data_IF_945617178818
#
_entry.id   IF_945617178818
#
_cell.length_a   1.000
_cell.length_b   1.000
_cell.length_c   1.000
_cell.angle_alpha   90.00
_cell.angle_beta   90.00
_cell.angle_gamma   90.00
#
_symmetry.space_group_name_H-M   'P 1'
#
loop_
_entity.id
_entity.type
_entity.pdbx_description
1 polymer ?
#
# COMPACT_ATOMS: atom_id res chain seq x y z
N UNK A 1 65.16 67.09 -22.45
CA UNK A 1 64.51 65.97 -21.42
C UNK A 1 63.23 65.46 -22.00
N UNK A 2 62.92 64.64 -22.37
CA UNK A 2 61.47 64.49 -22.87
C UNK A 2 60.98 62.98 -22.33
N UNK A 3 60.33 63.13 -21.16
CA UNK A 3 59.88 61.92 -20.71
C UNK A 3 58.54 61.33 -20.87
N UNK A 4 58.24 60.36 -21.84
CA UNK A 4 57.57 60.05 -22.19
C UNK A 4 56.84 59.02 -21.18
N UNK A 5 55.34 59.42 -20.95
CA UNK A 5 54.44 58.72 -20.05
C UNK A 5 53.77 57.40 -20.60
N UNK A 6 54.30 55.92 -20.42
CA UNK A 6 53.04 54.79 -21.26
C UNK A 6 52.08 54.42 -20.11
N UNK A 7 50.78 54.89 -21.08
CA UNK A 7 50.07 54.34 -19.98
C UNK A 7 49.43 52.76 -20.56
N UNK A 8 49.76 52.09 -19.38
CA UNK A 8 48.91 50.57 -18.94
C UNK A 8 47.45 50.80 -19.03
N UNK A 9 46.86 49.86 -20.40
CA UNK A 9 45.58 49.84 -20.80
C UNK A 9 45.84 48.49 -20.05
N UNK A 10 44.69 48.16 -18.81
CA UNK A 10 44.61 47.10 -18.32
C UNK A 10 42.59 46.60 -18.69
N UNK A 11 42.63 45.52 -19.65
CA UNK A 11 42.01 44.68 -19.99
C UNK A 11 41.55 43.87 -18.99
N UNK A 12 39.91 44.42 -18.34
CA UNK A 12 39.25 43.26 -17.33
C UNK A 12 38.70 42.32 -18.23
N UNK A 13 38.77 41.24 -18.28
CA UNK A 13 37.99 40.01 -18.91
C UNK A 13 37.50 39.91 -17.89
N UNK A 14 36.25 40.43 -17.75
CA UNK A 14 34.80 39.45 -16.86
C UNK A 14 34.51 38.36 -17.18
N UNK A 15 35.01 37.10 -17.07
CA UNK A 15 34.83 36.03 -16.82
C UNK A 15 33.41 35.52 -16.49
N UNK A 16 32.08 35.62 -17.14
CA UNK A 16 30.80 35.24 -17.12
C UNK A 16 30.50 33.60 -16.64
N UNK A 17 30.60 33.24 -15.67
CA UNK A 17 30.25 31.78 -15.28
C UNK A 17 29.00 31.62 -15.65
N UNK A 18 28.61 31.21 -16.73
CA UNK A 18 27.00 30.67 -16.69
C UNK A 18 27.43 28.87 -16.24
N UNK A 19 27.03 28.85 -14.87
CA UNK A 19 26.53 27.95 -14.36
C UNK A 19 25.08 27.52 -15.31
N UNK A 20 25.53 25.92 -15.70
CA UNK A 20 24.74 25.63 -15.85
C UNK A 20 23.43 24.49 -14.92
N UNK A 21 22.35 25.30 -14.73
CA UNK A 21 20.92 25.19 -14.02
C UNK A 21 20.74 23.72 -14.48
N UNK A 22 21.53 22.95 -13.69
CA UNK A 22 21.31 21.59 -13.83
C UNK A 22 19.96 21.47 -13.33
N UNK A 23 18.75 21.45 -14.81
CA UNK A 23 17.40 20.84 -13.75
C UNK A 23 17.43 19.27 -13.95
N UNK A 24 17.16 18.86 -13.08
CA UNK A 24 17.15 17.76 -12.57
C UNK A 24 16.11 16.91 -13.66
N UNK A 25 16.66 16.36 -14.79
CA UNK A 25 15.72 15.73 -15.87
C UNK A 25 14.58 14.87 -14.94
N UNK A 26 14.05 14.86 -14.92
CA UNK A 26 12.34 13.22 -14.69
C UNK A 26 13.01 12.37 -14.74
N UNK A 27 13.28 11.76 -13.41
CA UNK A 27 14.02 10.34 -14.23
C UNK A 27 13.20 9.08 -14.45
N UNK A 28 11.78 9.51 -14.02
CA UNK A 28 11.08 8.44 -14.46
C UNK A 28 10.19 8.87 -15.39
N UNK A 29 10.44 9.44 -16.37
CA UNK A 29 9.56 9.77 -17.62
C UNK A 29 9.03 8.54 -18.22
N UNK A 30 7.34 7.98 -18.59
CA UNK A 30 6.52 7.47 -19.32
C UNK A 30 7.33 7.81 -20.84
N UNK A 31 7.45 6.43 -21.29
CA UNK A 31 7.29 5.73 -22.28
C UNK A 31 6.35 5.18 -23.35
N UNK A 32 7.04 5.01 -24.52
CA UNK A 32 5.47 3.91 -25.22
C UNK A 32 5.67 2.53 -24.67
N UNK A 33 6.98 1.98 -24.24
CA UNK A 33 6.74 1.04 -23.32
C UNK A 33 6.10 0.97 -21.58
N UNK A 34 5.51 -0.64 -21.52
CA UNK A 34 4.33 0.02 -20.48
C UNK A 34 4.97 0.21 -19.06
N UNK A 35 4.64 0.98 -17.76
CA UNK A 35 6.06 0.54 -17.05
C UNK A 35 4.55 1.03 -15.72
N UNK A 36 4.70 1.01 -14.51
CA UNK A 36 3.85 0.65 -13.04
C UNK A 36 3.30 0.21 -13.12
N UNK A 37 3.69 -1.13 -13.49
CA UNK A 37 2.59 -2.38 -13.91
C UNK A 37 2.23 -2.80 -12.17
N UNK A 38 0.74 -3.13 -12.16
CA UNK A 38 0.25 -3.04 -11.10
C UNK A 38 -0.78 -4.22 -10.66
N UNK A 39 -0.53 -5.25 -10.04
CA UNK A 39 -1.80 -5.97 -9.71
C UNK A 39 -2.68 -5.52 -8.43
N UNK A 40 -4.35 -5.32 -8.44
CA UNK A 40 -5.44 -4.87 -7.82
C UNK A 40 -6.38 -5.78 -7.73
N UNK A 41 -7.22 -5.60 -6.79
CA UNK A 41 -8.15 -6.32 -7.20
C UNK A 41 -9.83 -5.43 -6.90
N UNK A 42 -10.83 -5.11 -8.47
CA UNK A 42 -11.81 -4.40 -8.21
C UNK A 42 -13.06 -5.05 -7.73
N UNK A 43 -12.80 -6.57 -7.92
CA UNK A 43 -13.89 -7.36 -7.28
C UNK A 43 -13.56 -8.68 -7.09
N UNK A 44 -14.17 -10.22 -7.14
CA UNK A 44 -14.05 -11.28 -6.43
C UNK A 44 -12.51 -11.93 -7.23
N UNK A 45 -11.65 -11.84 -5.46
CA UNK A 45 -10.28 -12.49 -6.15
C UNK A 45 -9.82 -14.17 -6.42
N UNK A 46 -11.03 -14.46 -6.32
CA UNK A 46 -11.25 -16.12 -6.82
C UNK A 46 -11.08 -16.37 -8.30
N UNK A 47 -11.84 -15.36 -9.41
CA UNK A 47 -12.38 -15.31 -10.60
C UNK A 47 -12.05 -13.51 -11.54
N UNK A 48 -11.49 -12.93 -10.38
CA UNK A 48 -10.92 -11.79 -11.08
C UNK A 48 -9.69 -11.39 -10.89
N UNK A 49 -9.17 -10.63 -11.35
CA UNK A 49 -7.59 -9.55 -11.19
C UNK A 49 -7.28 -8.51 -12.23
N UNK A 50 -7.53 -7.57 -11.19
CA UNK A 50 -6.91 -6.10 -12.47
C UNK A 50 -5.45 -6.13 -12.44
N UNK A 51 -5.13 -5.20 -13.72
CA UNK A 51 -3.63 -4.74 -13.49
C UNK A 51 -4.24 -3.46 -14.37
N UNK A 52 -3.33 -2.70 -14.22
CA UNK A 52 -2.81 -1.16 -14.18
C UNK A 52 -1.45 -1.04 -14.39
N UNK A 53 -1.18 -0.34 -15.85
CA UNK A 53 0.18 0.12 -16.36
C UNK A 53 0.16 1.86 -16.76
N UNK A 54 1.29 2.39 -16.96
CA UNK A 54 1.15 3.57 -17.52
C UNK A 54 2.29 3.64 -18.83
N UNK A 55 1.33 4.65 -19.73
CA UNK A 55 2.89 4.36 -20.88
C UNK A 55 2.78 6.26 -21.05
N UNK A 56 3.45 6.76 -22.27
CA UNK A 56 3.34 8.30 -22.16
C UNK A 56 1.95 8.64 -22.87
N UNK A 57 2.05 9.67 -23.47
CA UNK A 57 0.62 10.14 -23.74
C UNK A 57 0.06 9.72 -25.01
N UNK A 58 1.12 9.71 -25.87
CA UNK A 58 0.71 9.08 -27.53
C UNK A 58 0.58 7.43 -28.05
N UNK A 59 0.34 6.74 -26.66
CA UNK A 59 -0.43 5.60 -26.80
C UNK A 59 -1.31 5.25 -26.29
N UNK A 60 -2.44 5.72 -27.10
CA UNK A 60 -4.05 5.68 -27.06
C UNK A 60 -4.79 4.24 -26.92
N UNK A 61 -3.67 3.43 -27.50
CA UNK A 61 -4.82 2.15 -27.67
C UNK A 61 -3.76 1.40 -26.97
N UNK A 62 -3.97 0.23 -25.81
CA UNK A 62 -3.42 -0.72 -25.00
C UNK A 62 -3.88 -1.50 -24.90
N UNK A 63 -3.56 -3.20 -24.08
CA UNK A 63 -4.32 -4.46 -24.45
C UNK A 63 -3.24 -4.88 -23.12
N UNK A 64 -3.72 -5.74 -22.71
CA UNK A 64 -3.28 -7.04 -21.74
C UNK A 64 -3.58 -8.66 -22.61
N UNK A 65 -2.72 -9.35 -22.42
CA UNK A 65 -2.53 -10.85 -22.77
C UNK A 65 -2.56 -11.48 -21.89
N UNK A 66 -3.64 -12.47 -21.46
CA UNK A 66 -3.82 -13.71 -20.40
C UNK A 66 -3.62 -14.94 -21.01
N UNK A 67 -3.16 -16.41 -19.88
CA UNK A 67 -3.74 -17.55 -20.43
C UNK A 67 -3.26 -17.92 -18.96
N UNK A 68 -3.86 -19.56 -18.92
CA UNK A 68 -3.25 -20.30 -18.21
C UNK A 68 -1.77 -20.84 -18.22
N UNK A 69 -0.95 -20.74 -16.83
CA UNK A 69 0.52 -20.95 -17.19
C UNK A 69 0.67 -22.42 -17.33
N UNK A 70 1.28 -23.16 -18.12
CA UNK A 70 1.46 -24.48 -18.44
C UNK A 70 2.99 -24.40 -18.50
N UNK A 71 3.86 -23.52 -18.26
CA UNK A 71 5.74 -23.49 -18.28
C UNK A 71 5.95 -23.71 -19.57
N UNK A 72 5.68 -23.67 -20.76
CA UNK A 72 6.06 -23.34 -21.83
C UNK A 72 6.21 -22.36 -22.42
N UNK A 73 7.49 -22.55 -23.08
CA UNK A 73 8.24 -21.46 -23.86
C UNK A 73 8.10 -20.48 -24.81
N UNK A 74 6.81 -21.25 -25.48
CA UNK A 74 6.49 -20.21 -26.16
C UNK A 74 5.07 -19.95 -25.77
N UNK A 75 5.03 -18.61 -25.90
CA UNK A 75 4.12 -17.49 -25.14
C UNK A 75 3.47 -16.90 -26.30
N UNK A 76 3.71 -17.26 -27.14
CA UNK A 76 2.42 -16.99 -28.16
C UNK A 76 1.35 -17.66 -28.54
N UNK A 77 0.53 -18.03 -27.78
CA UNK A 77 -0.46 -18.98 -27.58
C UNK A 77 -1.89 -18.61 -28.40
N UNK A 78 -2.18 -19.40 -28.97
CA UNK A 78 -3.58 -19.31 -29.95
C UNK A 78 -4.81 -19.53 -28.76
N UNK A 79 -4.41 -19.56 -27.69
CA UNK A 79 -5.31 -19.82 -26.68
C UNK A 79 -5.42 -18.63 -25.67
N UNK A 80 -4.50 -17.30 -25.31
CA UNK A 80 -4.21 -16.27 -24.96
C UNK A 80 -5.31 -15.68 -25.32
N UNK A 81 -5.90 -15.21 -24.36
CA UNK A 81 -6.85 -13.74 -24.43
C UNK A 81 -6.73 -12.63 -24.46
N UNK A 82 -7.01 -12.07 -25.30
CA UNK A 82 -6.54 -10.61 -25.25
C UNK A 82 -7.59 -9.64 -25.11
N UNK A 83 -7.41 -8.59 -23.59
CA UNK A 83 -8.00 -7.29 -23.57
C UNK A 83 -7.69 -5.93 -24.01
N UNK A 84 -9.00 -5.62 -24.53
CA UNK A 84 -8.90 -3.80 -25.01
C UNK A 84 -8.93 -2.86 -23.38
N UNK A 85 -7.82 -2.63 -23.28
CA UNK A 85 -7.51 -1.60 -21.49
C UNK A 85 -7.93 -0.44 -22.09
N UNK A 86 -9.13 0.01 -21.18
CA UNK A 86 -9.55 1.26 -20.90
C UNK A 86 -8.52 2.18 -20.32
N UNK A 87 -8.53 3.13 -21.37
CA UNK A 87 -7.52 4.14 -20.90
C UNK A 87 -7.60 5.82 -20.41
N UNK A 88 -7.20 6.21 -18.86
CA UNK A 88 -7.33 7.04 -18.71
C UNK A 88 -5.98 8.25 -18.65
N UNK A 89 -6.14 9.39 -18.92
CA UNK A 89 -5.05 10.34 -19.23
C UNK A 89 -4.82 11.16 -17.94
N UNK A 90 -3.80 11.25 -17.45
CA UNK A 90 -3.69 11.93 -16.18
C UNK A 90 -2.71 12.87 -16.65
N UNK A 91 -3.34 14.21 -16.39
CA UNK A 91 -2.66 16.10 -16.91
C UNK A 91 -2.60 16.33 -15.16
N UNK A 92 -1.75 17.15 -15.19
CA UNK A 92 -1.01 17.82 -14.60
C UNK A 92 -0.23 19.06 -14.68
N UNK A 93 -0.29 20.49 -13.29
CA UNK A 93 0.58 21.47 -13.58
C UNK A 93 2.04 20.91 -13.53
N UNK A 94 2.14 19.83 -12.37
CA UNK A 94 3.76 19.37 -11.96
C UNK A 94 4.32 18.58 -12.32
N UNK A 95 3.71 17.77 -13.27
CA UNK A 95 3.76 16.41 -13.98
C UNK A 95 3.41 16.41 -15.65
N UNK A 96 4.38 15.59 -16.39
CA UNK A 96 4.08 15.40 -17.82
C UNK A 96 2.48 14.41 -17.78
N UNK A 97 1.97 14.82 -18.92
CA UNK A 97 0.84 14.01 -19.34
C UNK A 97 0.94 12.58 -19.66
N UNK A 98 0.75 11.58 -18.93
CA UNK A 98 0.43 9.97 -19.38
C UNK A 98 -0.71 9.39 -19.53
N UNK A 99 -0.69 8.25 -20.16
CA UNK A 99 -2.06 7.60 -19.91
C UNK A 99 -1.97 6.59 -18.87
N UNK A 100 -2.61 5.93 -17.97
CA UNK A 100 -2.67 5.13 -17.55
C UNK A 100 -3.72 3.82 -18.24
N UNK A 101 -3.67 2.56 -18.14
CA UNK A 101 -4.27 1.73 -18.94
C UNK A 101 -4.71 1.04 -17.86
N UNK A 102 -6.17 0.56 -17.76
CA UNK A 102 -6.23 -0.44 -17.07
C UNK A 102 -7.41 -1.59 -17.86
N UNK A 103 -6.75 -2.90 -17.50
CA UNK A 103 -7.97 -4.54 -17.72
C UNK A 103 -8.55 -4.86 -16.15
N UNK A 104 -9.45 -5.69 -16.08
CA UNK A 104 -9.76 -6.54 -15.39
C UNK A 104 -10.05 -8.14 -15.95
N UNK A 105 -9.25 -8.82 -15.93
CA UNK A 105 -9.30 -10.30 -15.99
C UNK A 105 -10.18 -10.86 -15.43
N UNK A 106 -11.73 -11.11 -16.14
CA UNK A 106 -12.68 -12.04 -15.31
C UNK A 106 -13.12 -13.31 -16.27
N UNK A 107 -13.71 -14.35 -15.13
CA UNK A 107 -14.00 -15.18 -15.49
C UNK A 107 -12.60 -16.76 -15.48
N UNK A 108 -12.08 -15.92 -14.81
CA UNK A 108 -10.36 -16.64 -14.38
C UNK A 108 -11.30 -17.99 -13.29
N UNK A 109 -10.33 -19.40 -13.18
CA UNK A 109 -10.63 -19.94 -12.25
C UNK A 109 -9.77 -20.17 -11.50
N UNK A 110 -10.52 -20.59 -10.50
CA UNK A 110 -10.05 -20.19 -8.49
C UNK A 110 -8.56 -21.07 -8.34
N UNK A 111 -7.54 -20.67 -7.69
CA UNK A 111 -6.89 -20.96 -7.06
C UNK A 111 -5.71 -21.79 -8.51
N UNK A 112 -5.93 -21.03 -9.71
CA UNK A 112 -5.24 -21.12 -10.65
C UNK A 112 -3.59 -19.88 -11.02
N UNK A 113 -2.64 -20.46 -11.56
CA UNK A 113 -1.60 -20.20 -12.09
C UNK A 113 -1.72 -19.19 -13.36
N UNK A 114 -1.79 -17.85 -13.57
CA UNK A 114 -1.69 -17.27 -14.96
C UNK A 114 -0.37 -16.29 -15.87
N UNK A 115 -0.14 -16.18 -16.28
CA UNK A 115 0.85 -15.65 -16.88
C UNK A 115 0.05 -14.26 -17.96
N UNK A 116 0.49 -13.16 -17.88
CA UNK A 116 -0.10 -12.28 -18.74
C UNK A 116 1.24 -11.48 -18.95
N UNK A 117 0.85 -10.17 -20.02
CA UNK A 117 1.58 -9.13 -20.04
C UNK A 117 0.69 -8.09 -20.38
N UNK A 118 1.04 -6.86 -20.68
CA UNK A 118 0.71 -5.62 -20.99
C UNK A 118 1.52 -4.38 -22.35
N UNK A 119 0.53 -3.86 -22.76
CA UNK A 119 1.14 -3.56 -24.07
C UNK A 119 0.42 -2.97 -25.42
N UNK A 120 0.82 -2.27 -26.55
CA UNK A 120 0.08 -1.68 -26.93
C UNK A 120 0.00 -2.13 -28.78
N UNK A 121 0.40 -3.36 -28.72
CA UNK A 121 0.57 -4.53 -29.58
C UNK A 121 1.92 -4.57 -30.32
N UNK A 122 2.92 -3.62 -30.49
CA UNK A 122 4.17 -3.20 -30.70
C UNK A 122 5.36 -3.46 -29.14
N UNK A 123 4.84 -2.47 -28.24
CA UNK A 123 6.04 -2.52 -27.55
C UNK A 123 4.92 -3.16 -26.06
N UNK A 124 5.50 -4.17 -25.44
CA UNK A 124 4.79 -5.19 -24.62
C UNK A 124 6.40 -4.91 -23.38
N UNK A 125 5.10 -5.50 -22.08
CA UNK A 125 6.04 -5.51 -21.07
C UNK A 125 6.64 -7.01 -20.97
N UNK A 126 7.63 -7.67 -19.84
CA UNK A 126 8.08 -8.70 -19.78
C UNK A 126 6.73 -9.64 -19.31
N UNK A 127 6.73 -10.88 -19.44
CA UNK A 127 5.71 -11.63 -18.77
C UNK A 127 5.54 -11.94 -17.23
N UNK A 128 4.46 -11.70 -16.74
CA UNK A 128 4.24 -11.63 -15.17
C UNK A 128 3.57 -13.19 -14.52
N UNK A 129 3.24 -13.49 -13.73
CA UNK A 129 2.36 -14.49 -13.33
C UNK A 129 2.02 -13.90 -11.86
N UNK A 130 0.55 -14.09 -12.13
CA UNK A 130 -0.34 -14.11 -10.32
C UNK A 130 -1.13 -15.49 -10.30
N UNK A 131 -1.44 -15.76 -9.38
CA UNK A 131 -2.41 -16.87 -8.90
C UNK A 131 -3.77 -16.06 -7.97
N UNK A 132 -4.77 -16.98 -8.67
CA UNK A 132 -6.02 -16.32 -8.28
C UNK A 132 -6.19 -17.07 -6.73
N UNK A 133 -7.02 -16.22 -6.05
CA UNK A 133 -7.35 -16.81 -5.03
C UNK A 133 -8.43 -17.91 -4.67
N UNK A 134 -8.17 -19.29 -4.04
CA UNK A 134 -8.77 -20.44 -4.01
C UNK A 134 -10.52 -20.58 -3.34
N UNK A 135 -10.85 -21.16 -4.18
CA UNK A 135 -12.24 -21.23 -3.68
C UNK A 135 -12.90 -22.27 -2.24
N UNK A 136 -11.53 -22.91 -1.86
CA UNK A 136 -11.85 -23.56 -0.41
C UNK A 136 -11.03 -22.79 0.29
N UNK A 137 -11.14 -22.69 1.86
CA UNK A 137 -9.93 -22.56 2.69
C UNK A 137 -8.31 -22.94 2.76
N UNK A 138 -7.41 -22.89 2.19
CA UNK A 138 -6.07 -23.41 2.47
C UNK A 138 -5.29 -22.01 2.96
N UNK A 139 -4.30 -22.45 3.81
CA UNK A 139 -2.83 -21.99 4.19
C UNK A 139 -2.51 -20.91 3.31
N UNK A 140 -2.71 -19.56 3.82
CA UNK A 140 -1.85 -18.70 2.93
C UNK A 140 -1.08 -17.65 3.68
N UNK A 141 -0.32 -16.74 3.22
CA UNK A 141 0.35 -15.53 3.63
C UNK A 141 0.62 -13.90 2.74
N UNK A 142 0.56 -13.46 3.91
CA UNK A 142 0.69 -11.86 2.99
C UNK A 142 1.49 -10.79 3.71
N UNK A 143 1.83 -10.08 2.60
CA UNK A 143 2.90 -8.89 3.74
C UNK A 143 1.62 -7.56 4.21
N UNK A 144 2.39 -7.10 4.88
CA UNK A 144 1.97 -5.88 5.20
C UNK A 144 2.66 -4.97 5.17
N UNK A 145 3.12 -3.57 5.34
CA UNK A 145 3.74 -2.75 4.84
C UNK A 145 3.26 -1.39 5.68
N UNK A 146 3.91 -0.88 6.15
CA UNK A 146 3.34 0.79 6.64
C UNK A 146 4.59 1.86 6.13
N UNK A 147 3.92 3.44 6.37
CA UNK A 147 4.30 4.01 5.67
C UNK A 147 5.75 4.02 4.66
N UNK A 148 6.05 4.22 3.27
CA UNK A 148 7.16 4.04 1.98
C UNK A 148 7.86 5.07 2.03
N UNK A 149 7.27 6.41 3.00
CA UNK A 149 7.58 7.71 1.82
C UNK A 149 9.15 8.41 2.58
N UNK A 150 9.50 9.18 1.52
CA UNK A 150 10.96 9.91 1.86
C UNK A 150 12.09 8.73 1.67
N UNK A 151 12.92 9.47 0.99
CA UNK A 151 14.49 8.45 0.56
C UNK A 151 13.77 7.26 -0.39
N UNK A 152 12.32 6.71 -1.17
CA UNK A 152 12.31 6.09 -1.34
C UNK A 152 12.44 4.83 -2.05
N UNK A 153 13.77 5.25 -3.19
CA UNK A 153 14.28 4.40 -3.79
C UNK A 153 15.03 3.90 -3.07
N UNK A 154 16.00 4.87 -2.49
CA UNK A 154 17.08 4.34 -1.92
C UNK A 154 17.26 3.74 -0.13
N UNK A 155 15.85 3.85 0.32
CA UNK A 155 15.73 2.90 1.69
C UNK A 155 14.65 1.99 1.60
N UNK A 156 13.38 2.80 1.65
CA UNK A 156 11.72 1.76 1.27
C UNK A 156 12.55 0.66 0.13
N UNK A 157 13.04 0.41 -1.02
CA UNK A 157 13.09 -0.37 -1.83
C UNK A 157 13.63 -2.03 -1.57
N UNK A 158 14.66 -1.34 -0.10
CA UNK A 158 15.62 -2.38 -0.07
C UNK A 158 14.29 -3.49 1.01
N UNK A 159 13.40 -2.95 1.83
CA UNK A 159 12.54 -3.36 2.72
C UNK A 159 11.35 -4.41 2.01
N UNK A 160 11.46 -3.73 0.48
CA UNK A 160 9.89 -4.64 0.20
C UNK A 160 10.81 -5.68 -0.75
N UNK A 161 12.17 -5.58 -0.59
CA UNK A 161 12.23 -6.74 -1.85
C UNK A 161 13.11 -7.95 -0.91
N UNK A 162 13.10 -7.18 0.61
CA UNK A 162 13.54 -8.05 1.67
C UNK A 162 12.23 -9.04 2.16
N UNK A 163 11.02 -8.36 2.17
CA UNK A 163 9.71 -8.91 2.70
C UNK A 163 9.92 -9.72 1.32
N UNK A 164 9.72 -9.94 0.28
CA UNK A 164 9.79 -10.80 -0.97
C UNK A 164 10.63 -11.81 -0.62
N UNK A 165 11.68 -11.71 -0.44
CA UNK A 165 12.90 -12.37 -0.54
C UNK A 165 12.54 -13.17 0.61
N UNK A 166 12.00 -12.97 1.67
CA UNK A 166 11.13 -13.72 2.92
C UNK A 166 10.25 -14.85 3.02
N UNK A 167 9.72 -13.98 1.91
CA UNK A 167 8.11 -14.97 1.46
C UNK A 167 7.66 -14.14 0.09
N UNK A 168 8.10 -14.76 -1.03
CA UNK A 168 7.80 -14.76 -2.41
C UNK A 168 6.77 -15.57 -3.08
N UNK A 169 6.02 -16.40 -1.50
CA UNK A 169 4.88 -16.76 -1.99
C UNK A 169 3.44 -16.30 -1.60
N UNK A 170 3.56 -15.32 -0.93
CA UNK A 170 2.86 -14.05 -0.32
C UNK A 170 1.43 -13.79 -1.30
N UNK A 171 0.47 -13.45 -0.87
CA UNK A 171 -0.99 -13.57 -1.98
C UNK A 171 -1.09 -12.45 -2.10
N UNK A 172 -0.92 -11.46 -1.51
CA UNK A 172 -1.01 -9.77 -2.01
C UNK A 172 0.08 -8.94 -0.98
N UNK A 173 -0.01 -8.00 -0.55
CA UNK A 173 0.46 -6.81 0.06
C UNK A 173 -0.27 -5.94 0.45
N UNK A 174 -0.53 -5.84 1.89
CA UNK A 174 -1.53 -4.92 2.72
C UNK A 174 -0.41 -3.50 2.46
N UNK A 175 -1.07 -2.09 2.07
CA UNK A 175 0.19 -0.45 2.22
C UNK A 175 -1.17 0.13 3.03
N UNK A 176 -0.40 0.52 4.20
CA UNK A 176 -1.21 1.37 5.47
C UNK A 176 -1.08 2.94 5.08
N UNK A 177 -0.99 2.78 3.31
CA UNK A 177 -1.36 4.62 3.35
C UNK A 177 0.24 5.39 3.07
N UNK A 178 0.39 6.79 3.19
CA UNK A 178 1.81 7.44 3.27
C UNK A 178 2.83 6.40 2.15
N UNK A 179 2.31 6.06 1.08
CA UNK A 179 2.95 5.32 0.13
C UNK A 179 4.52 6.09 -0.28
N UNK A 180 3.92 7.82 -0.82
CA UNK A 180 4.74 8.86 -1.53
C UNK A 180 5.04 9.81 -0.40
N UNK A 181 5.85 10.72 -0.37
CA UNK A 181 5.89 11.72 0.65
C UNK A 181 5.01 13.37 0.00
N UNK A 182 4.34 13.22 -1.12
CA UNK A 182 4.08 14.33 -2.26
C UNK A 182 3.34 13.59 -2.97
N UNK A 183 1.96 13.82 -3.45
CA UNK A 183 1.00 13.20 -3.88
C UNK A 183 0.86 13.54 -5.77
N UNK A 184 1.30 14.50 -5.22
CA UNK A 184 1.59 15.52 -7.07
C UNK A 184 2.79 15.59 -7.35
N UNK A 185 4.46 14.72 -6.84
CA UNK A 185 5.31 14.44 -7.55
C UNK A 185 5.49 13.21 -7.98
N UNK A 186 5.29 12.70 -9.51
CA UNK A 186 5.64 11.80 -10.08
C UNK A 186 6.68 11.40 -10.11
N UNK A 187 7.72 11.87 -9.47
CA UNK A 187 8.97 11.33 -9.32
C UNK A 187 9.28 10.28 -8.45
N UNK A 188 8.25 10.88 -7.03
CA UNK A 188 8.16 9.60 -5.85
C UNK A 188 7.32 8.47 -6.23
N UNK A 189 5.85 8.72 -6.87
CA UNK A 189 5.52 7.56 -7.59
C UNK A 189 6.26 6.50 -7.99
N UNK A 190 7.33 7.58 -9.15
CA UNK A 190 7.91 6.43 -9.72
C UNK A 190 8.99 6.04 -8.96
N UNK A 191 9.68 6.22 -7.83
CA UNK A 191 10.49 5.79 -6.89
C UNK A 191 9.56 4.84 -6.09
N UNK A 192 8.51 4.52 -5.45
CA UNK A 192 7.73 3.80 -5.25
C UNK A 192 7.27 2.60 -6.29
N UNK A 193 6.89 2.59 -7.40
CA UNK A 193 6.88 1.49 -8.81
C UNK A 193 8.05 1.06 -8.76
N UNK A 194 9.38 1.65 -8.68
CA UNK A 194 10.94 1.19 -9.04
C UNK A 194 11.39 0.08 -8.11
N UNK A 195 10.58 0.67 -6.57
CA UNK A 195 11.10 -0.37 -5.60
C UNK A 195 10.62 -1.38 -5.20
N UNK A 196 9.06 -1.17 -6.05
CA UNK A 196 8.48 -2.40 -5.77
C UNK A 196 8.53 -3.63 -7.13
N UNK A 197 8.78 -2.56 -7.95
CA UNK A 197 9.40 -3.22 -9.54
C UNK A 197 8.67 -4.24 -9.84
N UNK A 198 9.11 -5.41 -10.39
CA UNK A 198 8.21 -6.78 -10.56
C UNK A 198 6.95 -7.24 -9.90
N UNK A 199 7.46 -7.10 -8.25
CA UNK A 199 6.99 -7.41 -7.37
C UNK A 199 5.66 -7.62 -7.18
N UNK A 200 5.50 -5.86 -7.94
CA UNK A 200 3.72 -4.89 -8.11
C UNK A 200 3.30 -5.56 -9.06
N UNK A 201 3.90 -6.51 -10.12
CA UNK A 201 3.26 -6.98 -11.33
C UNK A 201 2.75 -8.92 -10.89
N UNK A 202 3.46 -8.82 -10.08
CA UNK A 202 3.57 -10.40 -9.69
C UNK A 202 2.58 -10.63 -8.33
N UNK A 203 2.56 -9.63 -7.05
CA UNK A 203 1.63 -9.83 -6.11
C UNK A 203 0.62 -8.63 -5.84
N UNK A 204 -0.50 -9.02 -6.01
CA UNK A 204 -1.75 -7.86 -5.59
C UNK A 204 -2.05 -7.00 -4.77
N UNK A 205 -1.58 -5.52 -4.72
CA UNK A 205 -1.30 -4.56 -3.67
C UNK A 205 -3.41 -4.38 -3.12
N UNK A 206 -3.12 -4.38 -1.56
CA UNK A 206 -4.50 -3.61 -0.85
C UNK A 206 -3.80 -2.33 -0.71
N UNK A 207 -3.89 -0.87 -1.08
CA UNK A 207 -3.68 0.10 -0.46
C UNK A 207 -4.32 0.80 0.13
N UNK A 208 -4.39 1.75 1.22
CA UNK A 208 -5.05 2.89 2.01
C UNK A 208 -4.50 3.88 1.45
N UNK A 209 -5.12 4.44 1.77
CA UNK A 209 -4.54 6.45 1.58
C UNK A 209 -3.90 6.79 2.67
N UNK A 210 -3.06 7.33 2.69
CA UNK A 210 -3.01 8.20 4.05
C UNK A 210 -2.62 9.72 3.54
N UNK A 211 -2.54 10.32 4.59
CA UNK A 211 -2.55 11.69 4.55
C UNK A 211 -1.19 13.02 3.22
N UNK A 212 -0.46 11.75 2.57
CA UNK A 212 0.01 12.19 2.32
C UNK A 212 0.10 11.93 0.49
N UNK A 213 -1.16 11.18 0.15
CA UNK A 213 -2.06 10.75 -0.91
C UNK A 213 -2.95 11.90 -1.21
N UNK A 214 -3.39 12.91 -0.58
CA UNK A 214 -4.24 14.13 -0.59
C UNK A 214 -3.06 15.26 -0.76
N UNK A 215 -3.78 16.29 -1.65
CA UNK A 215 -3.35 17.52 -1.48
C UNK A 215 -4.17 18.75 -1.31
N UNK A 216 -3.80 19.88 -1.46
CA UNK A 216 -5.30 21.23 -1.32
C UNK A 216 -5.02 21.51 -2.43
N UNK A 217 -6.40 21.90 -3.76
CA UNK A 217 -6.17 22.37 -4.54
C UNK A 217 -6.15 23.74 -4.39
N UNK A 218 -6.45 24.37 -5.79
CA UNK A 218 -6.54 26.18 -5.70
C UNK A 218 -7.52 26.59 -5.04
N UNK A 219 -8.55 26.24 -4.59
CA UNK A 219 -9.96 26.02 -3.48
C UNK A 219 -9.83 26.13 -2.70
N UNK A 220 -8.67 25.46 -2.21
CA UNK A 220 -8.28 24.72 -0.51
C UNK A 220 -8.78 23.83 -0.03
N UNK A 221 -9.49 23.26 -0.97
CA UNK A 221 -10.26 21.99 -0.53
C UNK A 221 -8.88 20.62 -0.86
N UNK A 222 -9.24 19.48 0.19
CA UNK A 222 -9.00 18.41 0.70
C UNK A 222 -8.95 17.33 -0.54
N UNK A 223 -8.28 17.00 -1.57
CA UNK A 223 -8.12 15.78 -2.90
C UNK A 223 -7.43 15.02 -2.52
N UNK A 224 -8.21 13.87 -2.68
CA UNK A 224 -6.80 12.56 -3.11
C UNK A 224 -6.51 12.70 -4.43
N UNK A 225 -5.31 12.23 -4.70
CA UNK A 225 -4.73 13.22 -5.57
C UNK A 225 -4.95 12.01 -6.50
N UNK A 226 -5.35 12.60 -8.20
CA UNK A 226 -5.78 11.95 -9.48
C UNK A 226 -4.75 10.47 -9.67
N UNK A 227 -3.45 10.14 -9.00
CA UNK A 227 -2.69 9.43 -9.59
C UNK A 227 -2.89 8.02 -8.86
N UNK A 228 -4.37 8.75 -7.82
CA UNK A 228 -4.74 7.21 -6.61
C UNK A 228 -5.61 6.33 -7.94
N UNK A 229 -6.63 7.45 -8.40
CA UNK A 229 -7.83 6.23 -9.33
C UNK A 229 -6.99 5.92 -10.32
N UNK A 230 -5.53 6.30 -11.15
CA UNK A 230 -5.31 6.32 -12.26
C UNK A 230 -4.24 5.41 -11.86
N UNK A 231 -3.72 4.97 -10.99
CA UNK A 231 -2.71 3.60 -10.74
C UNK A 231 -3.51 2.45 -10.56
N UNK A 232 -4.69 2.82 -9.93
CA UNK A 232 -5.14 1.50 -8.80
C UNK A 232 -6.58 1.16 -9.56
N UNK A 233 -7.01 -0.27 -9.43
CA UNK A 233 -8.75 -0.39 -10.08
C UNK A 233 -9.09 -1.13 -8.70
N UNK A 234 -9.48 -0.51 -7.91
CA UNK A 234 -9.90 -1.23 -6.66
C UNK A 234 -11.17 -1.29 -6.32
N UNK A 235 -12.17 -1.85 -5.92
CA UNK A 235 -13.19 -2.08 -5.18
C UNK A 235 -13.80 -1.06 -5.45
N UNK A 236 -15.17 -0.81 -5.78
CA UNK A 236 -15.99 -0.09 -6.05
C UNK A 236 -17.40 -0.24 -4.90
N UNK A 237 -16.86 -1.38 -3.64
CA UNK A 237 -17.94 -1.28 -2.25
C UNK A 237 -18.57 -0.65 -1.15
N UNK A 238 -17.34 0.83 -1.23
CA UNK A 238 -17.20 1.53 -0.20
C UNK A 238 -18.40 2.54 -0.13
N UNK A 239 -18.44 3.83 0.83
CA UNK A 239 -19.93 4.27 0.66
C UNK A 239 -19.55 5.11 -0.27
N UNK A 240 -20.82 5.83 -1.20
CA UNK A 240 -21.05 6.64 -2.21
C UNK A 240 -19.94 8.07 -2.04
N UNK A 241 -19.07 7.93 -2.67
CA UNK A 241 -18.42 9.58 -2.79
C UNK A 241 -16.85 9.11 -2.25
N UNK A 242 -16.84 7.94 -1.45
CA UNK A 242 -15.07 7.25 -1.06
C UNK A 242 -14.77 6.06 -1.80
N UNK A 243 -15.50 5.92 -3.06
CA UNK A 243 -15.14 4.64 -3.64
C UNK A 243 -13.47 4.54 -4.10
N UNK A 244 -12.82 3.23 -4.10
CA UNK A 244 -11.59 3.14 -4.41
C UNK A 244 -10.64 3.40 -3.12
N UNK A 245 -11.21 4.18 -2.14
CA UNK A 245 -10.59 4.55 -0.78
C UNK A 245 -10.98 4.17 0.70
N UNK A 246 -12.20 3.65 0.09
CA UNK A 246 -13.20 2.94 1.51
C UNK A 246 -13.53 1.40 0.65
N UNK A 247 -13.11 0.40 1.14
CA UNK A 247 -13.82 -0.26 0.54
C UNK A 247 -13.45 -2.12 1.73
N UNK A 248 -13.56 -3.11 0.56
CA UNK A 248 -13.28 -4.51 1.49
C UNK A 248 -13.28 -5.37 0.30
N UNK A 249 -12.08 -6.45 0.31
CA UNK A 249 -11.43 -7.60 -0.32
C UNK A 249 -11.87 -8.75 0.68
N UNK A 250 -12.17 -9.67 -0.07
CA UNK A 250 -12.92 -11.14 0.62
C UNK A 250 -11.51 -11.72 -0.30
N UNK A 251 -10.61 -12.52 0.61
CA UNK A 251 -9.55 -13.48 0.27
C UNK A 251 -9.76 -15.00 1.15
N UNK A 252 -9.67 -16.07 0.39
CA UNK A 252 -10.52 -17.15 1.51
C UNK A 252 -10.97 -16.89 2.41
N UNK A 253 -10.72 -17.48 3.91
CA UNK A 253 -11.63 -16.96 4.87
C UNK A 253 -11.28 -15.57 5.84
N UNK A 254 -10.30 -14.98 5.03
CA UNK A 254 -10.18 -13.74 5.54
C UNK A 254 -11.28 -12.52 4.28
N UNK A 255 -11.64 -11.47 5.71
CA UNK A 255 -11.83 -9.99 5.02
C UNK A 255 -11.13 -8.91 5.22
N UNK A 256 -10.67 -8.29 4.59
CA UNK A 256 -9.40 -7.11 4.36
C UNK A 256 -10.60 -5.97 4.01
N UNK A 257 -10.52 -4.74 5.12
CA UNK A 257 -11.30 -3.41 5.02
C UNK A 257 -10.80 -2.57 5.10
N UNK A 258 -10.44 -1.92 4.41
CA UNK A 258 -10.09 -0.47 3.95
C UNK A 258 -10.34 0.58 3.98
N UNK A 259 -9.85 1.46 5.30
CA UNK A 259 -10.34 2.60 5.74
C UNK A 259 -9.70 3.74 5.09
N UNK A 260 -10.59 5.12 4.96
CA UNK A 260 -10.49 6.59 4.43
C UNK A 260 -9.82 7.33 6.16
N UNK A 261 -8.93 6.83 6.81
CA UNK A 261 -8.81 7.80 7.72
C UNK A 261 -8.54 9.40 7.92
N UNK A 262 -7.85 9.86 6.68
CA UNK A 262 -7.89 10.92 5.82
C UNK A 262 -8.55 11.87 5.94
N UNK A 263 -9.77 11.70 5.71
CA UNK A 263 -11.34 11.90 5.65
C UNK A 263 -11.87 11.51 6.75
N UNK A 264 -11.62 10.38 7.79
CA UNK A 264 -12.37 10.03 8.89
C UNK A 264 -11.91 11.42 9.94
N UNK A 265 -10.51 11.40 9.97
CA UNK A 265 -9.95 12.63 10.91
C UNK A 265 -10.29 14.43 10.93
N UNK A 266 -10.51 14.77 9.16
CA UNK A 266 -10.78 15.86 8.87
C UNK A 266 -12.44 16.04 8.83
N UNK A 267 -13.31 15.26 7.92
CA UNK A 267 -14.45 15.53 7.95
C UNK A 267 -15.37 14.51 8.94
N UNK A 268 -16.16 15.20 10.08
CA UNK A 268 -17.06 14.78 10.37
C UNK A 268 -18.56 14.10 9.78
N UNK A 269 -18.55 14.27 8.64
CA UNK A 269 -19.92 13.48 7.69
C UNK A 269 -19.04 12.50 7.26
N UNK A 270 -18.39 12.03 7.02
CA UNK A 270 -17.21 10.99 6.29
C UNK A 270 -16.70 10.15 7.62
N UNK A 271 -16.58 10.67 8.31
CA UNK A 271 -16.07 9.59 10.06
C UNK A 271 -17.57 8.96 9.97
N UNK A 272 -18.85 9.98 10.22
CA UNK A 272 -20.12 9.34 10.26
C UNK A 272 -20.39 7.74 9.17
N UNK A 273 -20.36 8.78 8.43
CA UNK A 273 -20.52 7.74 6.88
C UNK A 273 -19.85 6.34 6.64
N UNK A 274 -18.72 6.69 6.88
CA UNK A 274 -17.80 5.26 7.02
C UNK A 274 -17.75 4.57 8.30
N UNK A 275 -18.53 4.97 9.42
CA UNK A 275 -18.89 3.73 10.71
C UNK A 275 -20.37 3.38 10.45
N UNK A 276 -21.12 3.96 9.54
CA UNK A 276 -22.26 3.33 9.54
C UNK A 276 -22.11 2.66 8.27
N UNK A 277 -21.26 2.67 7.20
CA UNK A 277 -21.29 1.62 6.16
C UNK A 277 -20.21 0.46 6.51
N UNK A 278 -18.95 0.50 7.67
CA UNK A 278 -18.62 -0.29 8.46
C UNK A 278 -19.03 -1.19 9.09
N UNK A 279 -20.53 -1.02 9.90
CA UNK A 279 -20.85 -1.18 11.10
C UNK A 279 -22.09 -2.43 9.96
N UNK A 280 -22.46 -2.12 8.86
CA UNK A 280 -22.75 -3.10 7.95
C UNK A 280 -22.08 -4.12 7.38
N UNK A 281 -21.10 -3.84 6.88
CA UNK A 281 -19.88 -4.72 6.50
C UNK A 281 -19.34 -5.75 6.81
N UNK A 282 -19.25 -5.39 8.52
CA UNK A 282 -18.92 -6.27 9.51
C UNK A 282 -20.27 -6.96 9.94
N UNK A 283 -21.37 -6.62 10.31
CA UNK A 283 -22.55 -7.33 10.25
C UNK A 283 -22.79 -8.78 9.44
N UNK A 284 -22.24 -8.11 7.90
CA UNK A 284 -22.76 -8.97 7.07
C UNK A 284 -21.55 -10.24 6.87
N UNK A 285 -20.28 -9.47 7.50
CA UNK A 285 -19.20 -10.81 7.02
C UNK A 285 -19.26 -12.02 7.50
N UNK A 286 -19.29 -12.85 6.44
CA UNK A 286 -19.15 -14.41 6.32
C UNK A 286 -18.09 -14.94 6.63
N UNK A 287 -16.89 -14.29 6.80
CA UNK A 287 -15.88 -14.40 6.94
C UNK A 287 -15.33 -14.99 8.40
N UNK A 288 -14.32 -15.98 8.83
CA UNK A 288 -13.81 -15.98 10.06
C UNK A 288 -12.46 -14.92 10.25
N UNK A 289 -12.10 -14.86 9.79
CA UNK A 289 -11.06 -13.71 9.63
C UNK A 289 -11.18 -12.15 9.53
N UNK A 290 -11.54 -11.26 10.46
CA UNK A 290 -11.52 -9.77 9.74
C UNK A 290 -10.25 -8.82 10.23
N UNK A 291 -9.47 -8.05 9.62
CA UNK A 291 -8.77 -7.15 9.56
C UNK A 291 -8.84 -6.00 8.99
N UNK A 292 -8.66 -5.16 9.41
CA UNK A 292 -8.75 -3.55 9.12
C UNK A 292 -7.43 -2.48 8.82
N UNK A 293 -7.52 -1.87 7.56
CA UNK A 293 -6.33 -1.36 7.39
C UNK A 293 -6.49 0.15 7.41
N UNK A 294 -6.04 0.83 8.07
CA UNK A 294 -5.78 2.29 7.47
C UNK A 294 -4.93 2.95 7.75
N UNK A 295 -4.89 4.26 8.09
CA UNK A 295 -3.43 5.28 8.09
C UNK A 295 -3.25 5.97 9.37
N UNK A 296 -4.38 7.04 9.71
CA UNK A 296 -4.24 7.62 11.17
C UNK A 296 -4.92 6.13 12.18
N UNK A 297 -3.49 6.02 13.00
CA UNK A 297 -3.88 4.95 14.46
C UNK A 297 -4.82 5.49 15.41
N UNK A 298 -5.97 4.52 15.84
CA UNK A 298 -6.67 4.86 16.76
C UNK A 298 -5.93 5.33 18.23
N UNK A 299 -4.87 4.60 18.11
CA UNK A 299 -4.48 4.84 19.58
C UNK A 299 -2.73 5.01 18.93
N UNK A 300 -2.05 6.34 19.20
CA UNK A 300 -1.54 6.73 18.48
C UNK A 300 -0.14 6.48 19.02
N UNK A 301 1.44 6.26 18.91
CA UNK A 301 2.19 6.08 19.26
C UNK A 301 3.46 7.10 19.62
N UNK A 302 3.23 7.98 18.85
CA UNK A 302 3.82 9.29 18.61
C UNK A 302 3.14 10.25 19.47
N UNK A 303 4.64 10.94 20.21
CA UNK A 303 3.85 11.95 21.31
C UNK A 303 2.72 13.25 20.53
N UNK A 304 2.01 13.62 21.52
CA UNK A 304 1.48 14.56 21.59
C UNK A 304 0.41 14.53 19.99
N UNK A 305 -0.10 13.15 20.15
CA UNK A 305 -1.01 12.80 18.76
C UNK A 305 -2.11 12.14 19.64
N UNK A 306 -3.34 12.27 19.07
CA UNK A 306 -4.57 11.62 19.44
C UNK A 306 -5.50 11.48 18.46
N UNK A 307 -6.14 10.28 18.41
CA UNK A 307 -7.57 10.49 17.19
C UNK A 307 -8.58 9.87 18.09
N UNK A 308 -8.89 10.69 18.73
CA UNK A 308 -9.95 10.43 20.05
C UNK A 308 -11.71 10.11 19.15
N UNK A 309 -11.99 10.99 18.26
CA UNK A 309 -13.28 11.34 17.75
C UNK A 309 -13.32 9.85 16.94
N UNK A 310 -12.49 9.30 16.60
CA UNK A 310 -11.96 8.09 15.62
C UNK A 310 -12.19 7.00 16.37
N UNK A 311 -11.16 7.02 17.31
CA UNK A 311 -11.40 5.82 18.38
C UNK A 311 -13.31 5.70 19.23
N UNK A 312 -13.49 6.85 19.66
CA UNK A 312 -14.46 6.84 20.32
C UNK A 312 -15.63 6.56 19.46
N UNK A 313 -15.66 6.21 18.01
CA UNK A 313 -16.72 5.72 17.13
C UNK A 313 -16.52 4.10 16.65
N UNK A 314 -15.14 4.29 16.14
CA UNK A 314 -14.94 2.74 15.25
C UNK A 314 -14.67 1.63 16.21
N UNK A 315 -13.85 1.85 17.54
CA UNK A 315 -13.35 0.94 18.54
C UNK A 315 -14.84 0.07 19.04
N UNK A 316 -15.57 0.77 19.26
CA UNK A 316 -16.84 -0.27 19.75
C UNK A 316 -17.22 -1.20 18.56
N UNK A 317 -17.15 -0.28 17.51
CA UNK A 317 -17.45 -1.61 16.42
C UNK A 317 -16.43 -2.82 15.90
N UNK A 318 -15.27 -2.08 16.67
CA UNK A 318 -14.24 -3.11 16.23
C UNK A 318 -14.32 -4.56 17.74
N UNK A 319 -14.63 -4.16 18.86
CA UNK A 319 -14.72 -5.26 19.55
C UNK A 319 -16.39 -5.80 19.50
N UNK A 320 -17.70 -5.30 19.19
CA UNK A 320 -18.42 -5.35 19.00
C UNK A 320 -18.52 -6.62 17.86
N UNK A 321 -18.28 -6.51 17.06
CA UNK A 321 -17.78 -7.75 15.71
C UNK A 321 -16.58 -8.29 15.77
N UNK A 322 -15.77 -8.50 16.53
CA UNK A 322 -14.52 -9.73 17.14
C UNK A 322 -13.74 -9.00 15.59
N UNK A 323 -13.42 -7.64 15.70
CA UNK A 323 -12.17 -7.65 14.36
C UNK A 323 -10.45 -7.93 15.10
N UNK A 324 -10.31 -8.70 14.26
CA UNK A 324 -8.90 -9.51 14.80
C UNK A 324 -7.33 -8.62 14.55
N UNK A 325 -7.32 -8.09 13.74
CA UNK A 325 -5.78 -7.38 13.44
C UNK A 325 -6.18 -5.68 12.83
N UNK A 326 -5.84 -4.96 13.36
CA UNK A 326 -5.92 -3.45 12.51
C UNK A 326 -4.12 -2.90 12.27
N UNK A 327 -4.19 -3.12 10.73
CA UNK A 327 -2.59 -2.60 9.94
C UNK A 327 -2.91 -1.42 10.03
N UNK A 328 -1.81 -0.81 10.78
CA UNK A 328 -1.77 1.17 10.58
C UNK A 328 -0.42 1.37 10.46
N UNK A 329 -0.21 2.83 9.92
CA UNK A 329 1.38 3.43 9.62
C UNK A 329 0.96 4.93 10.39
N UNK A 330 1.56 6.46 10.37
CA UNK A 330 1.49 7.43 10.30
C UNK A 330 2.38 8.04 11.26
N UNK A 331 2.70 7.05 12.09
CA UNK A 331 3.69 7.53 13.42
C UNK A 331 4.85 7.42 13.20
N UNK A 332 5.16 6.54 12.31
CA UNK A 332 6.85 6.13 11.62
C UNK A 332 7.61 5.38 13.26
N UNK A 333 7.21 4.82 13.51
CA UNK A 333 7.61 3.82 14.50
C UNK A 333 6.77 2.31 14.38
N UNK A 334 7.32 1.58 15.26
CA UNK A 334 6.23 0.46 16.07
C UNK A 334 6.05 0.58 16.79
N UNK A 335 4.69 -0.14 16.97
CA UNK A 335 4.09 -0.40 18.45
C UNK A 335 3.00 -1.78 17.97
N UNK A 336 2.75 -2.34 18.98
CA UNK A 336 1.88 -3.58 18.79
C UNK A 336 1.50 -4.08 20.50
N UNK A 337 -0.29 -4.01 20.71
CA UNK A 337 -0.48 -4.08 21.64
C UNK A 337 -2.41 -4.20 21.43
N UNK A 338 -2.88 -4.97 22.38
CA UNK A 338 -4.01 -5.05 22.82
C UNK A 338 -4.56 -3.80 23.51
N UNK A 339 -5.54 -3.02 23.00
CA UNK A 339 -6.28 -2.32 24.42
C UNK A 339 -7.44 -2.88 25.07
N UNK A 340 -6.99 -3.89 26.34
CA UNK A 340 -8.57 -4.35 27.07
C UNK A 340 -9.22 -3.12 27.53
N UNK A 341 -10.35 -3.71 27.81
CA UNK A 341 -11.22 -2.54 29.03
C UNK A 341 -10.52 -2.15 30.39
N UNK A 342 -10.64 -0.94 30.88
CA UNK A 342 -9.75 -0.93 31.67
C UNK A 342 -10.34 -2.29 33.04
N UNK A 343 -9.40 -2.79 34.06
CA UNK A 343 -9.91 -3.61 34.88
C UNK A 343 -9.82 -5.07 34.58
N UNK A 344 -9.75 -5.14 33.32
CA UNK A 344 -9.95 -6.68 32.75
C UNK A 344 -8.45 -7.46 33.29
N UNK A 345 -8.39 -7.92 34.41
CA UNK A 345 -6.98 -8.63 34.25
C UNK A 345 -7.30 -10.11 33.64
N UNK A 346 -5.82 -10.27 32.43
CA UNK A 346 -5.72 -11.34 31.70
C UNK A 346 -6.36 -11.15 30.48
N UNK A 347 -5.80 -11.63 29.59
CA UNK A 347 -5.73 -11.65 28.09
C UNK A 347 -7.13 -12.16 27.24
N UNK A 348 -8.09 -11.49 27.98
CA UNK A 348 -9.62 -11.93 26.60
C UNK A 348 -9.59 -11.00 25.55
N UNK A 349 -9.74 -12.17 24.62
CA UNK A 349 -9.44 -11.69 23.24
C UNK A 349 -9.89 -10.13 22.38
N UNK A 350 -9.19 -9.07 22.53
CA UNK A 350 -9.54 -8.04 21.87
C UNK A 350 -9.09 -7.65 20.37
N UNK A 351 -9.00 -6.63 19.69
CA UNK A 351 -8.16 -6.67 18.28
C UNK A 351 -6.89 -6.09 18.84
N UNK A 352 -6.05 -6.74 17.80
CA UNK A 352 -4.71 -6.73 18.07
C UNK A 352 -4.21 -5.63 17.29
N UNK A 353 -3.81 -4.20 17.88
CA UNK A 353 -3.57 -3.01 17.04
C UNK A 353 -2.48 -2.89 16.33
N UNK A 354 -1.78 -2.74 15.59
CA UNK A 354 -0.22 -2.70 15.24
C UNK A 354 0.07 -1.14 14.60
N UNK A 355 1.03 -0.75 14.51
CA UNK A 355 1.41 0.29 13.52
C UNK A 355 2.64 0.11 13.56
N UNK A 356 3.10 -0.04 12.03
CA UNK A 356 4.19 0.06 11.41
C UNK A 356 4.83 0.84 10.10
N UNK A 357 6.13 0.72 10.44
CA UNK A 357 6.89 1.73 9.59
C UNK A 357 8.14 0.88 8.43
N UNK A 358 8.07 1.24 6.87
CA UNK A 358 8.86 0.54 6.18
C UNK A 358 9.71 1.98 5.44
N UNK A 359 9.06 2.79 5.96
CA UNK A 359 10.27 3.55 5.35
C UNK A 359 11.18 4.46 6.38
N UNK A 360 11.85 5.39 5.79
CA UNK A 360 13.17 5.52 6.73
C UNK A 360 13.16 6.97 7.65
N UNK A 361 11.73 7.32 7.45
CA UNK A 361 11.55 8.66 8.28
C UNK A 361 10.90 7.86 10.00
N UNK A 362 11.41 8.37 10.61
CA UNK A 362 11.04 7.71 12.01
C UNK A 362 11.05 9.30 13.24
N UNK A 363 9.90 9.00 14.19
CA UNK A 363 9.52 9.20 15.12
C UNK A 363 9.98 8.70 16.34
N UNK A 364 10.02 9.67 17.49
CA UNK A 364 9.74 8.99 19.13
C UNK A 364 8.91 8.66 19.78
N UNK A 365 8.51 7.33 19.64
CA UNK A 365 7.82 6.70 20.81
C UNK A 365 7.31 7.50 22.05
N UNK A 366 5.71 7.95 22.54
CA UNK A 366 5.25 8.08 24.21
C UNK A 366 5.02 6.95 24.40
N UNK A 367 6.14 6.47 25.82
CA UNK A 367 5.58 5.30 26.58
C UNK A 367 4.86 5.55 27.49
N UNK A 368 4.02 6.54 27.29
CA UNK A 368 3.14 7.05 28.70
C UNK A 368 1.66 6.29 28.36
N UNK A 369 1.17 6.03 27.07
CA UNK A 369 -0.16 4.89 26.80
C UNK A 369 0.73 3.83 27.46
N UNK A 370 -0.23 3.01 28.43
CA UNK A 370 0.01 1.71 28.54
C UNK A 370 -0.64 0.45 27.32
N UNK A 371 -1.18 1.00 26.54
CA UNK A 371 -1.63 -0.44 25.17
C UNK A 371 -0.60 -1.04 24.29
N UNK A 372 0.25 -0.52 25.06
CA UNK A 372 1.37 -0.99 23.67
C UNK A 372 2.32 -2.33 24.37
N UNK A 373 2.46 -3.22 24.11
CA UNK A 373 3.42 -4.58 24.80
C UNK A 373 4.28 -4.57 24.48
N UNK A 374 4.70 -4.01 22.90
CA UNK A 374 5.87 -4.26 22.44
C UNK A 374 6.30 -2.80 21.38
N UNK A 375 7.35 -2.49 21.46
CA UNK A 375 7.07 -1.17 20.51
C UNK A 375 8.79 -0.64 20.32
N UNK A 376 9.23 0.17 18.89
CA UNK A 376 10.95 0.37 18.65
C UNK A 376 10.37 1.80 17.85
N UNK A 377 11.54 2.24 18.28
CA UNK A 377 11.79 3.58 17.20
C UNK A 377 13.21 3.44 16.33
N UNK A 378 13.25 4.03 15.60
CA UNK A 378 14.80 4.21 14.58
C UNK A 378 14.99 2.39 13.89
N UNK A 379 13.49 1.89 13.41
CA UNK A 379 14.18 0.68 13.01
C UNK A 379 12.98 0.51 11.55
N UNK A 380 13.31 0.08 10.40
CA UNK A 380 12.39 -0.32 9.11
C UNK A 380 11.96 -1.75 9.29
N UNK A 381 10.81 -1.66 9.05
CA UNK A 381 10.09 -3.11 9.47
C UNK A 381 8.83 -3.72 8.63
N UNK A 382 9.11 -4.67 7.96
CA UNK A 382 7.90 -5.38 6.76
C UNK A 382 7.55 -6.39 8.17
N UNK A 383 6.29 -7.01 7.47
CA UNK A 383 5.50 -8.21 8.17
C UNK A 383 4.89 -8.85 7.41
N UNK A 384 5.06 -10.20 8.27
CA UNK A 384 4.45 -11.68 7.41
C UNK A 384 3.38 -11.79 8.12
N UNK A 385 2.23 -12.03 7.68
CA UNK A 385 0.81 -12.42 8.35
C UNK A 385 0.59 -14.00 7.31
N UNK A 386 0.83 -14.86 8.26
CA UNK A 386 -0.23 -16.26 8.41
C UNK A 386 -1.36 -16.83 8.42
N UNK A 387 -1.67 -16.88 7.84
CA UNK A 387 -3.27 -17.61 7.81
C UNK A 387 -3.49 -19.23 7.58
N UNK A 388 -3.88 -19.61 9.01
CA UNK A 388 -4.14 -20.99 8.60
C UNK A 388 -4.85 -21.71 9.57
N UNK A 389 -6.14 -21.54 8.71
CA UNK A 389 -7.31 -21.81 9.44
C UNK A 389 -7.84 -20.95 10.64
N UNK A 390 -7.70 -22.08 11.61
CA UNK A 390 -7.76 -21.33 13.03
C UNK A 390 -7.09 -20.50 13.67
N UNK A 391 -6.00 -20.38 12.80
CA UNK A 391 -4.89 -20.03 13.22
C UNK A 391 -4.13 -19.04 12.21
N UNK A 392 -4.02 -17.37 13.01
CA UNK A 392 -2.78 -16.33 12.37
C UNK A 392 -2.04 -16.48 13.20
N UNK A 393 -0.92 -16.44 12.28
CA UNK A 393 0.39 -16.02 13.18
C UNK A 393 0.92 -14.66 12.64
N UNK A 394 1.05 -13.90 13.47
CA UNK A 394 1.77 -12.46 12.47
C UNK A 394 3.52 -12.39 13.62
N UNK A 395 4.31 -12.00 12.14
CA UNK A 395 5.54 -12.01 12.05
C UNK A 395 6.60 -10.88 12.20
N UNK A 396 7.19 -9.62 12.48
CA UNK A 396 7.38 -8.91 11.77
C UNK A 396 9.15 -8.60 11.74
N UNK A 397 9.93 -8.58 10.90
CA UNK A 397 11.15 -8.57 10.54
C UNK A 397 11.48 -6.90 10.17
N UNK A 398 12.74 -6.85 10.84
CA UNK A 398 13.59 -5.65 10.63
C UNK A 398 14.21 -5.77 9.35
N UNK A 399 14.51 -4.24 8.69
CA UNK A 399 14.88 -5.06 7.04
C UNK A 399 16.16 -5.79 6.77
N UNK A 400 16.60 -6.04 7.49
CA UNK A 400 18.04 -6.95 7.49
C UNK A 400 17.66 -8.66 7.33
N UNK A 401 16.13 -8.65 8.02
CA UNK A 401 15.46 -9.87 7.98
C UNK A 401 15.64 -11.04 9.58
N UNK A 402 15.68 -10.36 9.99
CA UNK A 402 15.69 -10.58 11.54
C UNK A 402 14.69 -10.39 12.09
N UNK A 403 14.36 -11.45 13.02
CA UNK A 403 12.59 -11.25 13.45
C UNK A 403 12.89 -10.53 14.56
N UNK A 404 11.81 -9.43 14.41
CA UNK A 404 11.62 -8.56 15.81
C UNK A 404 10.94 -8.33 16.87
N UNK A 405 9.67 -9.08 16.02
CA UNK A 405 8.40 -8.92 17.28
C UNK A 405 7.67 -10.41 16.42
N UNK A 406 7.21 -10.91 17.03
CA UNK A 406 5.61 -12.41 16.64
C UNK A 406 4.91 -12.84 17.60
N UNK A 407 3.34 -13.27 17.18
CA UNK A 407 2.68 -13.48 17.68
C UNK A 407 1.54 -14.33 17.01
N UNK A 408 0.91 -15.05 17.69
CA UNK A 408 -0.46 -16.04 17.12
C UNK A 408 -1.75 -15.75 18.07
N UNK A 409 -2.58 -15.84 16.72
CA UNK A 409 -4.26 -15.50 17.07
C UNK A 409 -4.63 -16.59 16.85
N UNK A 410 -5.50 -17.54 18.13
CA UNK A 410 -6.51 -18.54 17.35
C UNK A 410 -8.08 -18.10 17.86
N UNK A 411 -8.68 -18.16 16.59
CA UNK A 411 -9.74 -17.80 16.73
C UNK A 411 -10.83 -19.05 15.60
N UNK A 412 -11.54 -19.85 16.81
CA UNK A 412 -12.44 -21.09 16.16
C UNK A 412 -14.05 -21.15 15.79
N UNK A 413 -14.44 -18.92 15.71
CA UNK A 413 -15.18 -18.87 15.09
C UNK A 413 -15.17 -17.48 14.91
N UNK A 414 -15.95 -17.20 13.57
CA UNK A 414 -16.34 -15.68 13.65
C UNK A 414 -17.05 -14.36 14.58
N UNK A 415 -17.55 -15.11 15.18
CA UNK A 415 -18.39 -14.61 16.53
C UNK A 415 -17.94 -14.84 17.39
N UNK A 416 -16.91 -15.07 17.33
CA UNK A 416 -15.71 -14.90 19.09
C UNK A 416 -13.93 -14.48 18.86
N UNK A 417 -13.60 -13.32 19.62
CA UNK A 417 -12.85 -12.72 19.95
C UNK A 417 -11.58 -14.03 20.09
N UNK A 418 -10.54 -13.44 19.24
CA UNK A 418 -9.21 -14.47 18.96
C UNK A 418 -8.21 -14.67 19.98
N UNK A 419 -7.66 -15.70 20.93
CA UNK A 419 -6.84 -15.58 21.49
C UNK A 419 -6.04 -15.85 21.08
N UNK A 420 -5.12 -14.76 22.13
CA UNK A 420 -3.74 -14.39 21.73
C UNK A 420 -2.55 -14.76 22.40
N UNK A 421 -1.33 -15.77 21.91
CA UNK A 421 -0.63 -15.58 22.08
C UNK A 421 0.98 -15.33 21.81
N UNK A 422 1.66 -15.05 22.80
CA UNK A 422 2.88 -13.71 22.78
C UNK A 422 3.82 -14.64 22.40
N UNK A 423 4.43 -14.86 21.15
CA UNK A 423 5.63 -15.87 20.75
C UNK A 423 7.47 -15.41 21.17
N UNK A 424 7.65 -14.28 21.38
CA UNK A 424 8.49 -13.64 21.93
C UNK A 424 9.21 -14.18 22.98
N UNK A 425 8.18 -14.56 24.63
CA UNK A 425 8.40 -15.22 25.64
C UNK A 425 9.39 -16.18 25.50
N UNK A 426 9.85 -17.13 24.80
CA UNK A 426 10.47 -17.80 24.59
C UNK A 426 12.08 -17.62 23.91
N UNK A 427 12.20 -16.11 23.89
CA UNK A 427 13.53 -16.08 23.07
C UNK A 427 14.63 -15.23 24.25
N UNK A 428 14.19 -15.85 25.19
CA UNK A 428 15.06 -15.38 26.59
C UNK A 428 16.44 -16.20 26.72
#
# INVERSE_FOLDING_TARGET
>A
MITTFKKKMTFLVALVLVLPTLTKAQEFKAGKFPDRIILTWSADPKTTQAVTWRTDSTVNNSFAQIWVEDSSPKLDKPEAKEYQAKTEVLKGKAYETANYHSVNFEGLTPDKLYTYRVGDGTNWSEWFQFRTAPEKEQAFSFIYLGDAQNDIRSKWSRVIRKAFATHGDARFIVHAGDLINRSNNDNEWGEWHFGGGFINGMIPSIPSSGNHEYFRDEQRTLTLDPHWRAQYTLPQNGPKGLEESVYYVDYANVRIISLNSQMIVLDSASLKTQAVWLEEVLKNNPKRWTMITYHHPIYSTAKGRDNKEFRELFKPLFDKYHVDLLMQGHDHTYSRGQNLPTGVSGKVGGPMYVVSVAGPKMYKVDVNPKWMDVFAENTQLFQIINVDGDNLTYTAYKASGEVFDSFKLKKTSKDKAAVFTDLNKNKK
#
